data_IF_187680294088
#
_entry.id   IF_187680294088
#
_cell.length_a   1.000
_cell.length_b   1.000
_cell.length_c   1.000
_cell.angle_alpha   90.00
_cell.angle_beta   90.00
_cell.angle_gamma   90.00
#
_symmetry.space_group_name_H-M   'P 1'
#
loop_
_entity.id
_entity.type
_entity.pdbx_description
1 polymer ?
#
# COMPACT_ATOMS: atom_id res chain seq x y z
N UNK A 1 40.68 9.56 -41.64
CA UNK A 1 40.02 10.60 -40.86
C UNK A 1 39.39 10.25 -39.61
N UNK A 2 39.44 10.55 -38.17
CA UNK A 2 38.71 9.99 -37.30
C UNK A 2 37.08 10.31 -37.14
N UNK A 3 36.22 9.09 -37.17
CA UNK A 3 35.06 9.78 -37.20
C UNK A 3 34.89 9.90 -35.34
N UNK A 4 34.28 11.12 -34.98
CA UNK A 4 33.75 11.98 -33.26
C UNK A 4 33.04 11.18 -32.71
N UNK A 5 33.75 10.20 -31.72
CA UNK A 5 32.63 9.65 -30.66
C UNK A 5 32.10 10.88 -30.17
N UNK A 6 30.75 11.24 -30.62
CA UNK A 6 29.62 11.77 -29.26
C UNK A 6 29.69 11.02 -28.06
N UNK A 7 30.37 11.94 -27.27
CA UNK A 7 30.48 11.63 -25.83
C UNK A 7 28.77 12.12 -25.44
N UNK A 8 28.89 10.91 -24.66
CA UNK A 8 26.96 10.70 -24.23
C UNK A 8 27.54 11.78 -22.89
N UNK A 9 27.18 13.47 -22.73
CA UNK A 9 27.42 14.22 -21.91
C UNK A 9 26.21 13.93 -20.68
N UNK A 10 26.99 13.48 -19.06
CA UNK A 10 26.35 12.99 -18.35
C UNK A 10 25.31 14.12 -17.81
N UNK A 11 23.77 13.59 -17.83
CA UNK A 11 22.69 14.22 -17.49
C UNK A 11 22.48 14.54 -16.29
N UNK A 12 23.06 13.54 -15.09
CA UNK A 12 22.34 12.63 -14.38
C UNK A 12 22.72 12.98 -12.78
N UNK A 13 23.36 13.86 -12.66
CA UNK A 13 23.95 13.84 -10.93
C UNK A 13 23.47 15.43 -10.40
N UNK A 14 23.03 15.74 -11.28
CA UNK A 14 21.86 17.36 -11.06
C UNK A 14 20.42 17.33 -10.94
N UNK A 15 19.93 16.31 -11.72
CA UNK A 15 18.29 16.63 -11.73
C UNK A 15 17.84 16.55 -10.34
N UNK A 16 17.40 18.16 -9.82
CA UNK A 16 16.14 17.94 -8.72
C UNK A 16 15.00 17.93 -8.78
N UNK A 17 14.65 16.59 -7.82
CA UNK A 17 13.22 16.38 -7.67
C UNK A 17 12.73 17.17 -6.60
N UNK A 18 11.99 18.51 -6.90
CA UNK A 18 11.03 19.18 -5.68
C UNK A 18 12.38 20.11 -5.33
N UNK A 19 12.71 19.68 -4.50
CA UNK A 19 13.99 20.00 -3.29
C UNK A 19 15.21 19.33 -3.03
N UNK A 20 14.95 18.08 -3.88
CA UNK A 20 15.77 17.25 -3.47
C UNK A 20 16.48 16.84 -4.32
N UNK A 21 17.57 16.26 -4.75
CA UNK A 21 18.61 15.73 -6.00
C UNK A 21 18.22 14.05 -6.21
N UNK A 22 18.19 13.80 -7.73
CA UNK A 22 18.57 12.04 -7.23
C UNK A 22 19.69 11.74 -6.65
N UNK A 23 20.75 12.04 -6.91
CA UNK A 23 21.59 11.51 -5.92
C UNK A 23 21.27 10.98 -4.26
N UNK A 24 20.75 12.32 -3.75
CA UNK A 24 20.19 12.34 -2.02
C UNK A 24 19.21 10.92 -2.24
N UNK A 25 18.93 10.78 -2.90
CA UNK A 25 17.56 10.17 -3.47
C UNK A 25 17.27 8.75 -3.41
N UNK A 26 18.81 8.30 -4.12
CA UNK A 26 19.66 7.36 -4.50
C UNK A 26 20.21 6.72 -3.34
N UNK A 27 20.67 7.54 -2.68
CA UNK A 27 21.88 7.52 -1.11
C UNK A 27 20.77 6.84 -0.21
N UNK A 28 19.28 7.42 -0.07
CA UNK A 28 18.25 6.62 0.76
C UNK A 28 18.41 5.42 0.36
N UNK A 29 18.76 4.42 -0.17
CA UNK A 29 18.43 3.14 -0.97
C UNK A 29 19.86 2.80 -0.48
N UNK A 30 19.63 1.21 -0.15
CA UNK A 30 20.67 0.43 0.05
C UNK A 30 21.02 0.15 -1.40
N UNK A 31 20.49 0.32 -2.50
CA UNK A 31 20.64 0.28 -3.88
C UNK A 31 21.08 1.54 -4.64
N UNK A 32 21.94 2.67 -4.59
CA UNK A 32 21.77 3.51 -5.35
C UNK A 32 21.64 3.71 -6.48
N UNK A 33 22.83 2.79 -7.11
CA UNK A 33 22.61 2.86 -8.64
C UNK A 33 21.25 2.43 -9.40
N UNK A 34 21.06 1.27 -8.49
CA UNK A 34 19.12 0.91 -9.19
C UNK A 34 18.37 2.43 -9.09
N UNK A 35 18.32 2.76 -7.79
CA UNK A 35 17.24 3.84 -7.40
C UNK A 35 17.46 4.88 -8.23
N UNK A 36 18.76 5.41 -8.82
CA UNK A 36 19.34 6.25 -9.54
C UNK A 36 18.55 5.82 -11.13
N UNK A 37 18.95 4.63 -11.45
CA UNK A 37 18.36 4.23 -12.16
C UNK A 37 16.48 4.37 -12.78
N UNK A 38 16.03 4.10 -11.17
CA UNK A 38 14.25 3.82 -11.28
C UNK A 38 14.08 5.65 -11.27
N UNK A 39 14.46 6.02 -10.78
CA UNK A 39 14.30 7.98 -10.36
C UNK A 39 14.41 8.31 -11.50
N UNK A 40 15.16 7.96 -12.50
CA UNK A 40 15.75 8.73 -13.90
C UNK A 40 14.57 8.62 -14.73
N UNK A 41 13.87 6.94 -14.52
CA UNK A 41 12.80 6.66 -15.67
C UNK A 41 11.55 6.74 -15.17
N UNK A 42 11.44 7.59 -13.96
CA UNK A 42 9.95 7.49 -13.87
C UNK A 42 9.60 6.70 -12.85
N UNK A 43 9.92 5.63 -12.48
CA UNK A 43 9.64 4.55 -12.41
C UNK A 43 9.59 4.45 -10.50
N UNK A 44 8.72 5.26 -10.24
CA UNK A 44 8.19 5.79 -8.73
C UNK A 44 7.71 4.20 -7.73
N UNK A 45 7.40 3.11 -8.21
CA UNK A 45 6.66 2.11 -7.91
C UNK A 45 7.95 1.33 -7.42
N UNK A 46 8.85 1.40 -8.93
CA UNK A 46 10.12 0.05 -8.55
C UNK A 46 11.11 1.09 -8.04
N UNK A 47 11.11 2.20 -7.84
CA UNK A 47 11.97 2.86 -6.38
C UNK A 47 11.36 2.86 -5.32
N UNK A 48 10.58 2.45 -5.03
CA UNK A 48 9.70 2.43 -3.23
C UNK A 48 10.06 0.73 -3.08
N UNK A 49 10.16 0.27 -4.44
CA UNK A 49 10.15 -1.54 -3.80
C UNK A 49 11.59 -1.87 -3.35
N UNK A 50 12.17 -0.93 -3.48
CA UNK A 50 14.09 -1.34 -3.26
C UNK A 50 13.82 -1.33 -1.57
N UNK A 51 12.34 -0.93 -1.26
CA UNK A 51 12.63 0.14 0.51
C UNK A 51 11.55 -1.63 0.95
N UNK A 52 12.28 -1.96 1.99
CA UNK A 52 11.09 -2.75 3.07
C UNK A 52 9.90 -1.77 3.56
N UNK A 53 8.74 -2.52 3.98
CA UNK A 53 7.21 -1.89 4.57
C UNK A 53 7.60 -1.02 5.41
N UNK A 54 8.49 -1.03 6.07
CA UNK A 54 8.96 0.12 7.20
C UNK A 54 9.74 1.42 6.80
N UNK A 55 10.11 1.62 5.94
CA UNK A 55 10.95 2.61 5.11
C UNK A 55 10.54 2.46 3.86
N UNK A 56 9.54 2.28 3.34
CA UNK A 56 8.92 2.64 1.80
C UNK A 56 7.94 4.07 2.39
N UNK A 57 7.35 4.06 3.26
CA UNK A 57 6.76 5.48 3.82
C UNK A 57 7.70 6.67 3.97
N UNK A 58 8.96 6.96 4.76
CA UNK A 58 9.90 7.67 4.60
C UNK A 58 10.42 7.82 2.95
N UNK A 59 10.45 6.30 2.40
CA UNK A 59 11.10 6.78 0.94
C UNK A 59 9.55 7.57 -0.13
N UNK A 60 8.52 7.26 0.00
CA UNK A 60 7.51 8.07 -0.39
C UNK A 60 7.12 9.72 -0.25
N UNK A 61 7.56 9.59 0.93
CA UNK A 61 7.81 11.26 1.63
C UNK A 61 8.68 12.19 0.77
N UNK A 62 9.73 11.63 0.24
CA UNK A 62 11.35 12.11 -0.10
C UNK A 62 10.87 12.08 -1.63
N UNK A 63 9.54 11.90 -2.29
CA UNK A 63 9.77 12.08 -3.32
C UNK A 63 8.09 12.38 -3.54
N UNK A 64 7.59 12.46 -2.93
CA UNK A 64 6.03 12.83 -2.90
C UNK A 64 6.12 14.73 -3.67
N UNK A 65 6.97 14.89 -3.47
CA UNK A 65 7.45 16.33 -4.15
C UNK A 65 7.25 16.00 -5.75
N UNK A 66 7.76 14.74 -6.32
CA UNK A 66 7.89 14.35 -7.37
C UNK A 66 6.69 14.39 -8.16
N UNK A 67 6.00 13.25 -7.28
CA UNK A 67 4.63 12.91 -7.51
C UNK A 67 3.29 13.95 -7.63
N UNK A 68 3.52 14.97 -7.03
CA UNK A 68 2.73 15.79 -6.79
C UNK A 68 2.68 16.87 -8.51
N UNK A 69 3.49 16.44 -9.23
CA UNK A 69 3.91 17.00 -10.72
C UNK A 69 3.40 15.95 -11.95
N UNK A 70 3.17 14.47 -11.30
CA UNK A 70 2.81 13.61 -11.61
C UNK A 70 1.50 13.89 -12.60
N UNK A 71 1.07 12.92 -13.17
CA UNK A 71 -0.53 12.79 -13.65
C UNK A 71 -1.46 12.44 -12.45
N UNK A 72 -2.61 12.44 -12.55
CA UNK A 72 -2.91 11.79 -11.42
C UNK A 72 -3.02 10.60 -11.37
N UNK A 73 -2.88 9.68 -12.39
CA UNK A 73 -3.10 8.23 -12.21
C UNK A 73 -2.10 7.61 -11.72
N UNK A 74 -0.84 8.52 -11.68
CA UNK A 74 0.59 7.98 -11.18
C UNK A 74 0.56 8.25 -10.15
N UNK A 75 -0.06 9.38 -9.19
CA UNK A 75 -0.23 9.42 -8.05
C UNK A 75 -1.02 8.69 -6.93
N UNK A 76 -1.90 8.70 -7.41
CA UNK A 76 -3.05 8.00 -6.80
C UNK A 76 -2.58 6.21 -7.01
N UNK A 77 -2.27 5.80 -7.89
CA UNK A 77 -2.11 4.38 -8.10
C UNK A 77 -0.33 4.37 -6.65
N UNK A 78 0.38 5.23 -6.58
CA UNK A 78 1.84 5.21 -5.68
C UNK A 78 1.00 4.95 -4.19
N UNK A 79 -0.06 6.72 -3.94
CA UNK A 79 -0.05 6.54 -3.05
C UNK A 79 -1.01 5.37 -2.16
N UNK A 80 -2.19 3.98 -3.18
CA UNK A 80 -2.88 3.60 -3.02
C UNK A 80 -1.74 2.01 -2.26
N UNK A 81 -0.74 1.88 -3.17
CA UNK A 81 0.53 1.03 -3.15
C UNK A 81 1.31 1.60 -1.55
N UNK A 82 1.52 2.66 -1.27
CA UNK A 82 2.41 2.81 -0.06
C UNK A 82 1.66 2.96 0.99
N UNK A 83 0.13 3.15 1.11
CA UNK A 83 -0.84 2.89 1.70
C UNK A 83 -1.44 1.49 2.62
N UNK A 84 -1.33 0.46 1.33
CA UNK A 84 -1.37 -1.18 1.83
C UNK A 84 -0.38 -1.79 1.93
N UNK A 85 0.86 -1.13 2.04
CA UNK A 85 2.16 -1.32 2.37
C UNK A 85 2.12 -1.35 3.94
N UNK A 86 1.71 0.10 4.62
CA UNK A 86 1.85 0.42 5.61
C UNK A 86 1.36 -0.28 6.48
N UNK A 87 2.23 -0.69 7.64
CA UNK A 87 1.69 -1.65 9.00
C UNK A 87 1.08 -0.54 9.96
N UNK A 88 -0.16 -0.06 10.42
CA UNK A 88 -1.01 0.29 11.14
C UNK A 88 -0.96 1.81 10.93
N UNK A 89 -1.66 2.58 9.84
CA UNK A 89 -1.60 3.53 9.19
C UNK A 89 -1.98 4.46 10.64
N UNK A 90 -1.94 5.49 10.74
CA UNK A 90 -1.91 6.69 11.88
C UNK A 90 -1.55 6.44 13.35
N UNK A 91 -0.52 5.54 13.76
CA UNK A 91 -0.18 5.00 15.51
C UNK A 91 1.03 5.82 15.68
N UNK A 92 1.81 5.58 14.46
CA UNK A 92 2.98 6.32 14.56
C UNK A 92 3.86 7.16 13.38
N UNK A 93 2.53 8.04 12.78
CA UNK A 93 3.17 8.84 11.90
C UNK A 93 3.16 10.03 11.66
N UNK A 94 4.59 10.15 10.79
CA UNK A 94 4.79 11.98 10.93
C UNK A 94 3.94 12.09 9.34
N UNK A 95 3.36 11.47 8.47
CA UNK A 95 2.63 11.34 7.27
C UNK A 95 1.49 11.88 7.99
N UNK A 96 0.60 13.11 7.18
CA UNK A 96 -0.73 13.13 7.24
C UNK A 96 -1.36 12.46 6.11
N UNK A 97 -2.01 11.59 6.47
CA UNK A 97 -2.61 10.78 5.37
C UNK A 97 -4.05 12.04 5.16
N UNK A 98 -4.55 12.30 5.74
CA UNK A 98 -5.79 12.65 5.59
C UNK A 98 -5.85 13.74 4.44
N UNK A 99 -4.64 14.76 4.49
CA UNK A 99 -4.36 15.63 3.28
C UNK A 99 -3.88 14.94 1.98
N UNK A 100 -3.08 13.62 2.09
CA UNK A 100 -2.76 13.43 0.80
C UNK A 100 -4.30 12.67 0.48
N UNK A 101 -5.43 12.36 0.95
CA UNK A 101 -6.24 11.55 0.43
C UNK A 101 -7.89 12.79 0.53
N UNK A 102 -6.75 13.87 0.74
CA UNK A 102 -7.95 15.01 0.42
C UNK A 102 -7.64 15.87 -0.78
N UNK A 103 -6.19 15.01 -1.68
CA UNK A 103 -6.23 16.04 -2.79
C UNK A 103 -6.74 16.27 -3.85
N UNK A 104 -7.34 17.24 -4.09
CA UNK A 104 -8.49 17.14 -5.01
C UNK A 104 -8.39 16.95 -6.59
N UNK A 105 -7.51 16.03 -7.12
CA UNK A 105 -6.65 15.59 -8.21
C UNK A 105 -8.24 14.54 -8.48
N UNK A 106 -8.62 14.26 -10.08
CA UNK A 106 -9.48 13.51 -10.19
C UNK A 106 -8.70 12.11 -10.49
N UNK A 107 -10.26 11.90 -10.95
CA UNK A 107 -9.40 9.98 -11.06
C UNK A 107 -8.83 9.11 -10.08
N UNK A 108 -9.85 9.44 -9.16
CA UNK A 108 -9.10 8.66 -7.58
C UNK A 108 -9.40 6.73 -7.58
N UNK A 109 -10.07 6.78 -9.15
CA UNK A 109 -10.17 5.12 -8.75
C UNK A 109 -9.06 4.48 -9.17
N UNK A 110 -7.74 4.98 -9.70
CA UNK A 110 -6.60 4.27 -9.57
C UNK A 110 -5.85 4.15 -8.22
N UNK A 111 -6.26 4.58 -7.21
CA UNK A 111 -5.94 3.99 -5.88
C UNK A 111 -6.55 2.21 -5.93
N UNK A 112 -7.51 2.27 -6.88
CA UNK A 112 -7.65 1.19 -6.72
C UNK A 112 -7.41 0.00 -7.79
N UNK A 113 -6.88 -1.34 -8.16
CA UNK A 113 -7.19 -2.19 -8.88
C UNK A 113 -8.30 -2.86 -9.50
N UNK A 114 -8.25 -3.35 -10.42
CA UNK A 114 -9.69 -3.77 -12.06
C UNK A 114 -11.11 -4.35 -10.71
N UNK A 115 -10.43 -5.49 -9.72
CA UNK A 115 -11.80 -5.76 -9.10
C UNK A 115 -12.32 -5.39 -7.87
N UNK A 116 -11.40 -4.40 -7.36
CA UNK A 116 -11.59 -3.55 -6.44
C UNK A 116 -12.89 -2.50 -7.09
N UNK A 117 -12.26 -1.82 -7.86
CA UNK A 117 -13.15 -1.11 -9.26
C UNK A 117 -14.46 -1.30 -9.10
N UNK A 118 -14.75 -2.86 -9.93
CA UNK A 118 -16.01 -3.39 -9.63
C UNK A 118 -16.86 -3.75 -8.56
N UNK A 119 -16.01 -3.98 -7.36
CA UNK A 119 -16.54 -4.04 -5.91
C UNK A 119 -17.64 -3.02 -5.55
N UNK A 120 -16.77 -1.80 -5.87
CA UNK A 120 -16.63 -0.42 -5.32
C UNK A 120 -18.02 0.24 -5.74
N UNK A 121 -18.12 -0.07 -7.41
CA UNK A 121 -18.97 0.13 -7.86
C UNK A 121 -20.50 -0.45 -8.03
N UNK A 122 -20.40 -1.46 -6.74
CA UNK A 122 -21.72 -2.52 -6.63
C UNK A 122 -22.33 -1.69 -5.11
N UNK A 123 -21.21 -1.05 -4.48
CA UNK A 123 -21.97 -0.32 -2.77
C UNK A 123 -22.97 0.75 -3.01
N UNK A 124 -23.68 0.13 -2.11
CA UNK A 124 -25.13 1.03 -1.89
C UNK A 124 -24.69 2.33 -2.00
N UNK A 125 -25.49 3.74 -1.97
CA UNK A 125 -25.68 4.84 -1.92
C UNK A 125 -25.19 4.85 -0.27
N UNK A 126 -25.51 4.53 -0.06
CA UNK A 126 -25.21 4.66 1.80
C UNK A 126 -24.71 3.34 2.30
N UNK A 127 -23.23 3.43 2.50
CA UNK A 127 -22.49 2.12 2.75
C UNK A 127 -22.54 2.29 4.48
N UNK A 128 -22.59 1.69 5.13
CA UNK A 128 -22.85 0.83 6.07
C UNK A 128 -21.14 0.68 6.53
N UNK A 129 -20.37 1.15 7.54
CA UNK A 129 -19.36 1.15 7.73
C UNK A 129 -18.61 0.64 9.34
N UNK A 130 -17.99 0.13 9.66
CA UNK A 130 -17.43 -0.47 10.80
C UNK A 130 -15.69 0.44 11.00
N UNK A 131 -15.19 0.49 11.93
CA UNK A 131 -13.34 0.58 12.11
C UNK A 131 -13.41 0.29 13.56
N UNK A 132 -12.30 -0.60 13.61
CA UNK A 132 -11.44 -1.29 14.73
C UNK A 132 -10.79 0.37 15.39
N UNK A 133 -10.79 0.24 16.77
CA UNK A 133 -10.17 1.32 17.77
C UNK A 133 -9.76 0.78 18.79
N UNK A 134 -8.39 1.01 18.97
CA UNK A 134 -7.68 0.50 20.19
C UNK A 134 -8.21 0.86 20.87
N UNK A 135 -8.46 2.53 21.02
CA UNK A 135 -9.07 3.51 22.33
C UNK A 135 -10.15 4.73 21.50
N UNK A 136 -11.13 5.08 22.19
CA UNK A 136 -12.01 5.88 21.43
C UNK A 136 -11.43 6.87 20.84
N UNK A 137 -10.76 7.62 20.94
CA UNK A 137 -9.66 8.52 20.71
C UNK A 137 -9.22 8.63 19.06
N UNK A 138 -8.88 7.24 18.92
CA UNK A 138 -8.82 6.90 17.34
C UNK A 138 -9.70 6.26 16.53
N UNK A 139 -11.44 7.07 17.00
CA UNK A 139 -12.10 6.84 16.47
C UNK A 139 -12.25 7.65 14.87
N UNK A 140 -11.64 8.21 14.55
CA UNK A 140 -11.66 9.51 13.60
C UNK A 140 -10.72 9.52 12.61
N UNK A 141 -10.52 7.72 11.91
CA UNK A 141 -9.72 7.87 11.36
C UNK A 141 -10.07 7.36 9.76
N UNK A 142 -9.47 7.10 8.59
CA UNK A 142 -9.21 6.74 7.76
C UNK A 142 -10.02 5.30 6.86
N UNK A 143 -9.81 4.59 8.04
CA UNK A 143 -9.82 3.08 7.54
C UNK A 143 -10.73 2.41 8.35
N UNK A 144 -11.80 2.11 7.43
CA UNK A 144 -13.28 1.80 7.44
C UNK A 144 -13.51 -0.04 6.97
N UNK A 145 -14.34 -1.00 7.59
CA UNK A 145 -14.36 -1.91 7.33
C UNK A 145 -15.97 -1.79 6.54
N UNK A 146 -16.09 -3.12 5.67
CA UNK A 146 -17.80 -3.49 5.51
C UNK A 146 -18.18 -4.48 6.88
N UNK A 147 -17.14 -5.22 7.51
CA UNK A 147 -17.30 -6.66 7.91
C UNK A 147 -17.06 -5.87 9.90
N UNK A 148 -17.93 -6.38 10.14
CA UNK A 148 -18.47 -5.73 11.50
C UNK A 148 -17.49 -6.53 12.46
N UNK A 149 -17.11 -8.15 11.99
CA UNK A 149 -16.64 -8.91 13.28
C UNK A 149 -14.76 -8.44 12.56
N UNK A 150 -14.03 -7.74 11.72
CA UNK A 150 -12.82 -7.64 11.24
C UNK A 150 -13.17 -6.39 12.09
N UNK A 151 -13.88 -5.36 12.05
CA UNK A 151 -13.36 -4.45 12.80
C UNK A 151 -12.97 -4.56 14.60
N UNK A 152 -13.45 -5.54 14.90
CA UNK A 152 -13.81 -6.16 16.29
C UNK A 152 -12.37 -6.46 16.68
N UNK A 153 -11.70 -7.65 15.61
CA UNK A 153 -10.83 -7.97 15.37
C UNK A 153 -9.34 -7.01 15.42
N UNK A 154 -9.63 -5.69 14.46
CA UNK A 154 -9.03 -4.44 14.20
C UNK A 154 -8.70 -3.84 15.98
N UNK A 155 -9.63 -3.85 16.39
CA UNK A 155 -10.09 -3.07 17.70
C UNK A 155 -8.61 -3.82 18.55
N UNK A 156 -8.97 -4.82 18.88
CA UNK A 156 -7.58 -5.69 19.89
C UNK A 156 -6.96 -5.88 19.18
N UNK A 157 -5.97 -5.61 18.18
CA UNK A 157 -5.02 -5.73 17.81
C UNK A 157 -4.22 -3.99 17.72
N UNK A 158 -5.04 -3.13 17.24
CA UNK A 158 -5.03 -1.56 17.56
C UNK A 158 -4.45 -1.44 19.33
N UNK A 159 -5.23 -1.96 20.21
CA UNK A 159 -5.02 -2.36 21.26
C UNK A 159 -3.51 -2.53 21.61
N UNK A 160 -3.45 -4.12 21.32
CA UNK A 160 -2.15 -4.20 21.46
C UNK A 160 -0.73 -3.78 20.92
N UNK A 161 -1.20 -3.13 19.96
CA UNK A 161 -0.31 -1.98 18.75
C UNK A 161 0.31 -1.09 19.76
N UNK A 162 -0.80 -0.16 20.32
CA UNK A 162 -0.68 0.64 21.12
C UNK A 162 0.30 0.60 22.40
N UNK A 163 -0.13 -0.79 23.12
CA UNK A 163 0.51 -0.95 24.16
C UNK A 163 1.99 -1.09 24.10
N UNK A 164 2.21 -1.75 22.56
CA UNK A 164 3.88 -2.22 22.41
C UNK A 164 5.12 -1.33 22.12
N UNK A 165 4.38 -0.15 21.26
CA UNK A 165 4.88 0.55 20.06
C UNK A 165 5.52 1.98 21.58
N UNK A 166 4.91 1.49 23.35
CA UNK A 166 5.51 2.88 24.36
C UNK A 166 4.70 4.24 24.21
N UNK A 167 3.94 4.34 23.44
CA UNK A 167 3.48 5.41 23.33
C UNK A 167 2.70 6.16 24.87
N UNK A 168 3.31 6.06 25.72
CA UNK A 168 2.33 5.96 27.21
C UNK A 168 1.75 7.25 27.65
N UNK A 169 2.12 8.26 26.67
CA UNK A 169 1.40 9.69 26.43
C UNK A 169 0.17 9.47 26.07
N UNK A 170 0.09 8.65 25.14
CA UNK A 170 -1.61 8.27 24.57
C UNK A 170 -2.21 7.31 25.14
N UNK A 171 -1.82 6.28 25.68
CA UNK A 171 -2.38 5.61 26.68
C UNK A 171 -2.22 6.17 28.00
N UNK A 172 -1.82 7.11 28.62
CA UNK A 172 -1.65 7.57 30.31
C UNK A 172 -3.21 8.27 30.85
N UNK A 173 -3.90 8.25 29.51
CA UNK A 173 -5.49 9.10 29.89
C UNK A 173 -6.21 7.82 30.01
N UNK A 174 -6.38 6.92 29.76
CA UNK A 174 -6.90 5.74 29.08
C UNK A 174 -6.43 3.85 29.36
N UNK A 175 -5.79 3.89 30.76
CA UNK A 175 -6.04 2.56 30.99
C UNK A 175 -7.51 1.84 31.75
N UNK A 176 -8.39 3.15 31.87
CA UNK A 176 -9.71 2.34 31.68
C UNK A 176 -10.42 2.18 30.91
N UNK A 177 -10.59 2.64 29.26
CA UNK A 177 -11.31 2.73 28.12
C UNK A 177 -10.56 1.41 27.44
N UNK A 178 -11.42 0.83 27.02
CA UNK A 178 -11.69 -0.47 26.51
C UNK A 178 -11.48 -0.35 24.63
N UNK A 179 -10.88 -1.16 23.92
CA UNK A 179 -10.95 -0.90 22.64
C UNK A 179 -12.70 -0.92 21.85
N UNK A 180 -12.23 -0.29 20.86
CA UNK A 180 -14.07 0.08 20.44
C UNK A 180 -14.05 -0.21 18.89
N UNK A 181 -15.61 -0.50 18.86
CA UNK A 181 -15.96 -0.56 17.27
C UNK A 181 -17.11 0.50 16.79
N UNK A 182 -16.37 1.37 15.94
CA UNK A 182 -17.32 2.50 15.32
C UNK A 182 -17.91 2.26 14.57
N UNK A 183 -19.32 2.33 14.39
CA UNK A 183 -19.99 2.31 13.20
C UNK A 183 -20.52 4.14 12.79
N UNK A 184 -20.02 3.77 11.63
CA UNK A 184 -20.58 4.71 10.62
C UNK A 184 -21.72 4.39 9.26
N UNK A 185 -21.78 5.91 8.87
CA UNK A 185 -22.70 5.78 7.34
C UNK A 185 -21.78 6.57 6.59
N UNK A 186 -21.82 6.17 5.23
CA UNK A 186 -20.43 7.33 4.28
C UNK A 186 -21.85 7.36 2.72
N UNK A 187 -21.91 8.56 2.38
CA UNK A 187 -22.60 8.24 1.07
C UNK A 187 -21.51 7.22 0.27
N UNK A 188 -21.67 6.76 -1.21
CA UNK A 188 -21.05 6.03 -1.92
C UNK A 188 -19.87 6.91 -2.40
N UNK A 189 -20.84 8.44 -2.96
CA UNK A 189 -20.17 9.43 -3.66
C UNK A 189 -18.52 9.96 -2.60
N UNK A 190 -18.57 10.04 -0.98
CA UNK A 190 -18.21 10.55 -0.40
C UNK A 190 -17.03 9.63 -0.26
N UNK A 191 -17.08 8.01 -0.06
CA UNK A 191 -15.75 6.27 -0.59
C UNK A 191 -15.16 7.21 -1.31
N UNK A 192 -13.88 7.41 -1.11
CA UNK A 192 -12.71 7.57 -1.66
C UNK A 192 -12.15 6.41 -2.65
N UNK A 193 -12.28 5.01 -2.03
CA UNK A 193 -11.48 3.87 -2.36
C UNK A 193 -12.20 2.50 -1.57
N UNK A 194 -12.40 1.61 -2.14
CA UNK A 194 -12.62 0.15 -1.59
C UNK A 194 -11.09 -0.69 -2.44
N UNK A 195 -10.37 -0.84 -1.01
CA UNK A 195 -9.26 -1.88 -1.25
C UNK A 195 -9.55 -3.25 -0.62
N UNK A 196 -8.66 -3.95 -0.96
CA UNK A 196 -8.70 -5.51 -0.82
C UNK A 196 -7.19 -5.95 0.32
N UNK A 197 -6.98 -6.99 0.61
CA UNK A 197 -5.89 -7.33 0.67
C UNK A 197 -4.76 -7.29 -0.26
N UNK A 198 -3.73 -7.82 0.10
CA UNK A 198 -2.55 -7.65 -0.73
C UNK A 198 -2.52 -8.83 -1.97
N UNK A 199 -3.37 -9.70 -1.64
CA UNK A 199 -3.88 -10.78 -2.70
C UNK A 199 -4.73 -10.77 -3.61
N UNK A 200 -4.92 -9.72 -3.58
CA UNK A 200 -6.43 -9.15 -4.23
C UNK A 200 -8.07 -10.42 -4.10
N UNK A 201 -8.26 -10.43 -2.47
CA UNK A 201 -9.27 -11.03 -2.14
C UNK A 201 -10.11 -10.49 -1.26
N UNK A 202 -11.16 -10.24 -1.35
CA UNK A 202 -12.58 -9.68 -0.36
C UNK A 202 -12.46 -7.92 -0.29
N UNK A 203 -12.65 -7.25 -0.88
CA UNK A 203 -12.64 -5.68 -0.57
C UNK A 203 -12.86 -4.80 0.22
N UNK A 204 -12.40 -5.13 1.47
CA UNK A 204 -12.62 -4.56 2.55
C UNK A 204 -12.56 -3.65 3.44
N UNK A 205 -11.44 -2.84 2.82
CA UNK A 205 -10.96 -1.51 3.33
C UNK A 205 -11.85 -0.50 2.42
N UNK A 206 -12.75 0.31 3.62
CA UNK A 206 -12.82 1.71 2.94
C UNK A 206 -12.60 2.58 3.09
N UNK A 207 -11.70 3.44 2.36
CA UNK A 207 -11.35 4.26 2.39
C UNK A 207 -12.21 6.23 2.59
N UNK A 208 -12.49 6.98 3.78
CA UNK A 208 -12.80 8.10 3.62
C UNK A 208 -12.65 8.86 4.66
N UNK A 209 -12.51 10.10 4.01
CA UNK A 209 -12.04 11.33 4.97
C UNK A 209 -13.21 11.08 6.15
N UNK A 210 -12.75 11.53 7.69
CA UNK A 210 -13.72 11.76 8.77
C UNK A 210 -14.93 12.56 8.87
N UNK A 211 -14.72 13.40 7.82
CA UNK A 211 -15.83 14.40 7.70
C UNK A 211 -17.17 13.89 7.25
N UNK A 212 -16.71 13.14 6.25
CA UNK A 212 -17.35 12.20 4.92
C UNK A 212 -18.36 11.41 6.01
N UNK A 213 -18.14 10.88 7.01
CA UNK A 213 -18.87 9.58 7.83
C UNK A 213 -19.11 10.19 8.81
N UNK A 214 -20.88 9.76 9.08
CA UNK A 214 -21.44 10.03 9.97
C UNK A 214 -21.40 9.12 10.67
N UNK A 215 -20.55 9.39 12.03
CA UNK A 215 -20.85 8.18 13.39
C UNK A 215 -22.31 8.24 13.85
N UNK A 216 -22.34 6.78 13.84
CA UNK A 216 -23.68 6.88 14.29
C UNK A 216 -24.16 6.13 15.92
N UNK A 217 -22.61 5.06 16.36
CA UNK A 217 -22.63 4.00 17.53
C UNK A 217 -21.27 4.41 17.68
N UNK A 218 -20.44 4.43 19.09
CA UNK A 218 -19.73 4.11 19.30
C UNK A 218 -19.52 2.85 20.41
N UNK A 219 -19.07 1.15 20.40
CA UNK A 219 -19.73 0.37 20.79
C UNK A 219 -18.07 0.08 21.93
N UNK A 220 -18.07 0.36 22.97
CA UNK A 220 -17.23 -0.49 23.85
C UNK A 220 -17.18 -2.02 23.91
N UNK A 221 -16.07 -2.60 23.44
CA UNK A 221 -16.05 -4.09 23.28
C UNK A 221 -15.57 -4.00 24.80
N UNK A 222 -16.44 -4.78 25.64
CA UNK A 222 -16.33 -5.61 26.95
C UNK A 222 -15.17 -6.29 27.08
N UNK A 223 -14.64 -6.46 28.41
CA UNK A 223 -13.60 -7.34 28.45
C UNK A 223 -14.13 -9.01 28.56
N UNK A 224 -14.78 -9.44 27.17
CA UNK A 224 -15.20 -11.01 26.97
C UNK A 224 -13.67 -11.50 27.44
N UNK A 225 -13.84 -12.58 28.11
CA UNK A 225 -13.10 -13.73 28.44
C UNK A 225 -12.40 -14.05 27.33
N UNK A 226 -10.64 -14.36 27.44
CA UNK A 226 -10.12 -14.27 26.26
C UNK A 226 -10.70 -14.78 25.13
N UNK A 227 -10.74 -14.09 24.25
CA UNK A 227 -11.51 -14.68 23.21
C UNK A 227 -10.65 -16.15 22.81
N UNK A 228 -11.54 -16.86 23.09
CA UNK A 228 -10.83 -18.60 22.54
C UNK A 228 -10.63 -18.73 21.38
N UNK A 229 -9.39 -19.02 20.59
CA UNK A 229 -8.87 -18.99 19.20
C UNK A 229 -8.88 -17.54 19.13
N UNK A 230 -7.72 -17.12 19.20
CA UNK A 230 -6.47 -16.28 18.09
C UNK A 230 -6.55 -17.35 17.17
N UNK A 231 -7.52 -16.80 16.17
CA UNK A 231 -7.42 -17.67 14.93
C UNK A 231 -6.32 -17.29 14.27
N UNK A 232 -5.12 -18.06 14.02
CA UNK A 232 -3.70 -18.01 13.41
C UNK A 232 -4.26 -17.39 12.13
N UNK A 233 -5.50 -18.14 11.59
CA UNK A 233 -5.29 -18.07 10.26
C UNK A 233 -5.71 -16.39 9.90
N UNK A 234 -6.28 -15.73 10.60
CA UNK A 234 -6.73 -14.20 10.21
C UNK A 234 -5.39 -13.67 10.25
N UNK A 235 -4.17 -13.88 11.12
CA UNK A 235 -3.19 -12.70 10.85
C UNK A 235 -2.19 -13.50 9.57
N UNK A 236 -2.57 -14.92 9.55
CA UNK A 236 -1.70 -15.57 8.12
C UNK A 236 -2.05 -15.32 7.03
N UNK A 237 -3.42 -14.73 6.71
CA UNK A 237 -3.93 -14.57 5.70
C UNK A 237 -3.32 -12.86 4.99
N UNK A 238 -2.92 -12.36 6.53
CA UNK A 238 -2.11 -10.99 5.74
C UNK A 238 -0.94 -11.16 6.12
N UNK A 239 -0.23 -12.09 6.90
CA UNK A 239 1.57 -12.21 6.88
C UNK A 239 2.17 -13.04 6.26
N UNK A 240 1.37 -13.19 4.40
CA UNK A 240 2.31 -14.29 3.38
C UNK A 240 3.17 -13.35 2.68
N UNK A 241 4.49 -13.44 2.84
CA UNK A 241 5.68 -12.85 2.28
C UNK A 241 5.16 -12.99 0.46
N UNK A 242 5.44 -11.23 -0.22
CA UNK A 242 5.14 -11.11 -1.50
C UNK A 242 6.64 -12.12 -2.34
N UNK A 243 6.32 -12.98 -2.46
CA UNK A 243 6.44 -13.63 -3.61
C UNK A 243 5.66 -14.78 -3.88
N UNK A 244 5.49 -14.59 -5.41
CA UNK A 244 4.71 -15.25 -6.30
C UNK A 244 5.42 -17.20 -6.26
N UNK A 245 4.62 -18.11 -5.32
CA UNK A 245 5.11 -19.04 -5.49
C UNK A 245 4.86 -19.76 -6.95
N UNK A 246 5.61 -19.61 -7.74
CA UNK A 246 5.44 -20.24 -9.63
C UNK A 246 5.89 -19.58 -10.67
N UNK A 247 7.26 -19.36 -10.58
CA UNK A 247 7.84 -18.84 -11.84
C UNK A 247 8.99 -19.56 -12.00
N UNK A 248 8.81 -20.43 -11.80
CA UNK A 248 10.20 -21.59 -12.10
C UNK A 248 9.40 -22.57 -13.38
N UNK A 249 9.30 -22.38 -14.31
CA UNK A 249 9.14 -22.94 -15.44
C UNK A 249 10.93 -22.60 -16.20
N UNK A 250 11.35 -23.93 -16.61
CA UNK A 250 12.08 -24.31 -16.70
C UNK A 250 12.63 -23.47 -19.01
N UNK A 251 13.72 -22.75 -18.24
CA UNK A 251 14.15 -22.30 -19.97
C UNK A 251 14.54 -23.41 -20.37
N UNK A 252 13.53 -23.96 -21.21
CA UNK A 252 14.67 -25.44 -21.94
C UNK A 252 16.10 -25.26 -22.62
N UNK A 253 17.01 -25.84 -22.74
CA UNK A 253 17.95 -25.63 -23.16
C UNK A 253 17.58 -26.01 -24.56
N UNK A 254 17.84 -24.76 -25.61
CA UNK A 254 17.80 -24.94 -27.20
C UNK A 254 19.86 -25.16 -27.26
N UNK A 255 19.77 -26.71 -27.47
CA UNK A 255 21.30 -27.16 -27.81
C UNK A 255 20.79 -26.96 -29.23
N UNK A 256 22.07 -26.49 -29.97
CA UNK A 256 22.52 -26.39 -31.90
C UNK A 256 22.08 -27.55 -32.06
N UNK A 257 21.46 -28.34 -32.49
CA UNK A 257 21.67 -29.45 -33.46
C UNK A 257 22.65 -29.07 -34.50
N UNK A 258 23.64 -30.44 -34.04
CA UNK A 258 24.45 -30.53 -35.28
C UNK A 258 23.97 -31.22 -36.60
N UNK A 259 24.49 -30.67 -37.87
CA UNK A 259 24.00 -31.15 -38.72
C UNK A 259 25.14 -32.67 -38.58
N UNK A 260 24.14 -33.87 -39.17
CA UNK A 260 24.70 -34.98 -39.90
C UNK A 260 24.56 -34.94 -41.56
N UNK A 261 25.15 -35.11 -42.21
CA UNK A 261 24.83 -35.19 -43.53
C UNK A 261 24.10 -36.70 -44.13
N UNK A 262 23.38 -36.24 -45.08
CA UNK A 262 22.37 -37.55 -45.81
C UNK A 262 23.39 -38.07 -46.76
N UNK A 263 23.72 -39.38 -46.80
CA UNK A 263 24.20 -39.95 -47.92
C UNK A 263 23.11 -40.36 -49.02
N UNK A 264 23.70 -40.56 -50.31
CA UNK A 264 22.38 -40.62 -51.37
C UNK A 264 22.75 -42.02 -51.59
N UNK A 265 21.01 -42.18 -52.01
CA UNK A 265 20.51 -43.29 -52.75
C UNK A 265 18.89 -43.26 -52.59
N UNK A 266 18.42 -43.31 -53.91
CA UNK A 266 18.18 -43.86 -55.10
C UNK A 266 16.98 -44.88 -55.28
N UNK A 267 16.73 -44.70 -56.26
CA UNK A 267 15.44 -45.56 -57.33
C UNK A 267 14.52 -44.89 -57.47
N UNK A 268 13.33 -45.49 -58.58
CA UNK A 268 13.35 -46.56 -59.79
C UNK A 268 14.25 -45.49 -60.52
#
# INVERSE_FOLDING_TARGET
MAAERRSGQSRDAGMVIGATTIAELADFSSFPDLATRRLQAGDWLGYLLLFGHERQRAAFLKVLPALEREPPEVYWSILGHVWSAAEAPGIEDEVDWRALFADPRPEREYLMGVDERRAYRRLPQIVHVYRGAGHPDFAQGLSWTLDYEEAAWFAGYARMALRRARAPHLLAASDAQEPCVVHGCVAHADVIALLGDAQGRAASEIIALPPAVKVVKVELLQRSAPVGGFDEDMASRRARPLIPAGAHRRRGSIRPERRQPMAPGGAP
#
